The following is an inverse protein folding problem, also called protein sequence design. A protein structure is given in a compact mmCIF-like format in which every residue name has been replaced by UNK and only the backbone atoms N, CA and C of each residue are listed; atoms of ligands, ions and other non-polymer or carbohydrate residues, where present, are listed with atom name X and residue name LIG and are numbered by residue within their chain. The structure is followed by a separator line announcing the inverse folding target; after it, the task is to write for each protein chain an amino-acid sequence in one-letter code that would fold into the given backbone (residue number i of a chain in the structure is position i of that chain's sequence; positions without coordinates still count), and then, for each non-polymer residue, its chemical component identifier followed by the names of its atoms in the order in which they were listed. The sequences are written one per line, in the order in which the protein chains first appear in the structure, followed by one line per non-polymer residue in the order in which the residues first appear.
data_IF_859241608878
#
_entry.id   IF_859241608878
#
_cell.length_a   1.000
_cell.length_b   1.000
_cell.length_c   1.000
_cell.angle_alpha   90.00
_cell.angle_beta   90.00
_cell.angle_gamma   90.00
#
_symmetry.space_group_name_H-M   'P 1'
#
loop_
_entity.id
_entity.type
_entity.pdbx_description
1 polymer ?
#
# COMPACT_ATOMS: atom_id res chain seq x y z
N UNK A 1 -9.90 -3.11 -6.70
CA UNK A 1 -8.75 -3.80 -5.52
C UNK A 1 -8.59 -4.97 -6.53
N UNK A 2 -7.03 -5.70 -6.87
CA UNK A 2 -6.96 -6.92 -6.71
C UNK A 2 -6.76 -7.63 -6.34
N UNK A 3 -6.88 -9.15 -5.93
CA UNK A 3 -6.36 -10.12 -4.65
C UNK A 3 -5.82 -9.55 -3.67
N UNK A 4 -6.03 -9.53 -2.69
CA UNK A 4 -4.94 -9.09 -1.61
C UNK A 4 -4.17 -10.25 -1.45
N UNK A 5 -4.58 -11.84 -1.90
CA UNK A 5 -3.13 -12.63 -1.83
C UNK A 5 -2.32 -11.97 -2.70
N UNK A 6 -2.25 -10.65 -3.90
CA UNK A 6 -1.33 -10.43 -4.56
C UNK A 6 -0.73 -9.20 -4.16
N UNK A 7 -0.76 -8.70 -2.21
CA UNK A 7 -0.41 -7.59 -2.21
C UNK A 7 0.76 -7.87 -1.01
N UNK A 8 1.77 -6.72 -1.61
CA UNK A 8 2.51 -6.91 -0.47
C UNK A 8 2.81 -6.08 0.70
N UNK A 9 2.90 -6.68 1.83
CA UNK A 9 2.51 -5.75 3.22
C UNK A 9 3.75 -5.65 4.05
N UNK A 10 4.49 -4.22 4.11
CA UNK A 10 5.46 -4.16 4.55
C UNK A 10 5.01 -3.34 6.33
N UNK A 11 5.94 -3.75 7.40
CA UNK A 11 5.58 -2.91 8.92
C UNK A 11 6.83 -3.24 9.23
N UNK A 12 7.02 -2.13 10.59
CA UNK A 12 7.97 -2.00 11.15
C UNK A 12 7.26 -2.13 12.44
N UNK A 13 5.84 -2.29 12.74
CA UNK A 13 5.21 -2.57 14.11
C UNK A 13 5.97 -4.52 15.01
N UNK A 14 5.67 -4.13 15.78
CA UNK A 14 6.15 -5.32 17.10
C UNK A 14 5.04 -6.58 15.66
N UNK A 15 5.76 -7.72 16.33
CA UNK A 15 5.24 -8.93 16.00
C UNK A 15 3.91 -9.16 16.12
N UNK A 16 3.91 -8.89 17.75
CA UNK A 16 2.25 -9.45 18.09
C UNK A 16 1.63 -8.56 17.90
N UNK A 17 1.63 -6.90 17.41
CA UNK A 17 0.74 -6.22 16.60
C UNK A 17 0.43 -6.90 15.15
N UNK A 18 1.35 -6.95 14.14
CA UNK A 18 1.54 -7.37 13.25
C UNK A 18 0.58 -8.45 12.65
N UNK A 19 1.10 -9.75 13.58
CA UNK A 19 0.14 -10.98 13.47
C UNK A 19 -1.37 -10.10 13.94
N UNK A 20 -2.36 -9.81 15.13
CA UNK A 20 -3.33 -9.83 15.45
C UNK A 20 -3.64 -8.78 14.40
N UNK A 21 -3.20 -7.72 13.65
CA UNK A 21 -3.93 -7.20 12.81
C UNK A 21 -3.80 -6.83 11.30
N UNK A 22 -2.18 -7.51 10.95
CA UNK A 22 -2.31 -7.44 9.37
C UNK A 22 -2.60 -9.15 9.08
N UNK A 23 -1.93 -10.17 10.13
CA UNK A 23 -2.15 -11.27 9.97
C UNK A 23 -3.77 -11.90 9.78
N UNK A 24 -4.67 -11.48 10.75
CA UNK A 24 -5.86 -10.81 11.06
C UNK A 24 -6.62 -10.95 9.67
N UNK A 25 -5.98 -10.22 8.62
CA UNK A 25 -6.73 -9.43 8.06
C UNK A 25 -7.72 -8.30 8.39
N UNK A 26 -7.68 -7.78 9.58
CA UNK A 26 -8.40 -6.63 10.33
C UNK A 26 -8.20 -5.19 9.37
N UNK A 27 -7.37 -5.06 8.84
CA UNK A 27 -7.31 -3.87 8.39
C UNK A 27 -7.54 -3.85 7.17
N UNK A 28 -8.50 -4.41 6.71
CA UNK A 28 -9.24 -4.23 5.14
C UNK A 28 -10.50 -3.98 5.62
N UNK A 29 -10.97 -3.96 7.16
CA UNK A 29 -12.28 -3.38 7.42
C UNK A 29 -11.98 -1.97 8.19
N UNK A 30 -10.47 -1.60 8.46
CA UNK A 30 -10.48 -0.14 9.23
C UNK A 30 -11.00 1.10 8.49
N UNK A 31 -10.85 2.05 9.25
CA UNK A 31 -11.67 3.41 8.55
C UNK A 31 -10.23 3.90 7.84
N UNK A 32 -9.38 4.07 8.34
CA UNK A 32 -8.30 4.24 7.44
C UNK A 32 -7.93 3.70 6.12
N UNK A 33 -8.07 2.37 5.64
CA UNK A 33 -8.36 1.65 5.02
C UNK A 33 -9.38 1.93 3.68
N UNK A 34 -10.60 1.90 4.04
CA UNK A 34 -11.70 2.32 3.37
C UNK A 34 -11.65 3.80 3.16
N UNK A 35 -11.74 4.70 3.70
CA UNK A 35 -10.87 6.22 3.22
C UNK A 35 -9.74 6.29 1.78
N UNK A 36 -8.65 5.64 2.23
CA UNK A 36 -8.05 5.61 1.16
C UNK A 36 -8.41 4.80 -0.49
N UNK A 37 -9.39 4.18 -0.04
CA UNK A 37 -9.83 3.32 -1.22
C UNK A 37 -10.81 4.49 -2.50
N UNK A 38 -10.80 5.27 -1.75
CA UNK A 38 -11.95 6.32 -2.41
C UNK A 38 -11.37 7.55 -2.48
N UNK A 39 -9.95 8.15 -1.77
CA UNK A 39 -9.82 9.38 -1.39
C UNK A 39 -8.02 9.41 -2.33
N UNK A 40 -7.01 10.41 -2.39
CA UNK A 40 -5.96 10.49 -2.50
C UNK A 40 -5.40 11.35 -1.77
N UNK A 41 -4.48 11.42 -1.23
CA UNK A 41 -3.48 12.23 -0.01
C UNK A 41 -3.48 11.97 0.95
N UNK A 42 -3.85 12.58 2.43
CA UNK A 42 -3.29 12.29 3.25
C UNK A 42 -4.31 12.60 4.75
N UNK A 43 -4.78 11.63 5.46
CA UNK A 43 -5.91 12.24 6.91
C UNK A 43 -5.16 11.32 7.90
N UNK A 44 -5.32 12.44 8.88
CA UNK A 44 -5.37 12.66 10.36
C UNK A 44 -6.19 11.42 11.18
N UNK A 45 -5.62 10.50 11.89
CA UNK A 45 -6.73 9.59 12.34
C UNK A 45 -7.34 10.16 13.48
N UNK A 46 -7.33 11.58 13.53
CA UNK A 46 -8.04 12.11 14.44
C UNK A 46 -9.26 12.52 13.91
N UNK A 47 -9.38 12.89 12.73
CA UNK A 47 -10.28 12.84 11.50
C UNK A 47 -11.27 11.64 11.48
N UNK A 48 -10.62 10.75 11.35
CA UNK A 48 -11.33 9.58 11.00
C UNK A 48 -11.76 9.10 12.19
N UNK A 49 -11.54 9.33 13.86
CA UNK A 49 -11.64 8.30 15.30
C UNK A 49 -12.37 9.25 16.00
N UNK A 50 -12.89 10.31 15.62
CA UNK A 50 -13.59 11.23 16.28
C UNK A 50 -14.82 11.58 15.80
N UNK A 51 -15.29 11.49 14.53
CA UNK A 51 -16.24 11.55 14.02
C UNK A 51 -17.72 10.10 14.66
N UNK A 52 -17.80 10.11 15.72
CA UNK A 52 -18.80 9.01 16.14
C UNK A 52 -19.83 8.91 15.60
N UNK A 53 -20.34 9.79 14.59
CA UNK A 53 -21.67 9.40 13.31
C UNK A 53 -21.05 8.74 12.39
N UNK A 54 -20.01 8.78 12.07
CA UNK A 54 -19.23 7.99 10.75
C UNK A 54 -18.79 6.66 10.98
N UNK A 55 -18.47 6.61 12.30
CA UNK A 55 -18.10 5.22 13.25
C UNK A 55 -19.41 4.14 13.29
N UNK A 56 -18.77 2.71 12.74
CA UNK A 56 -19.52 1.30 12.99
C UNK A 56 -19.23 1.41 14.36
N UNK A 57 -19.81 -0.14 15.00
CA UNK A 57 -18.93 -0.77 15.73
C UNK A 57 -17.50 -1.46 15.38
N UNK A 58 -17.91 -1.91 14.46
CA UNK A 58 -16.49 -2.37 13.66
C UNK A 58 -15.32 -1.68 13.93
N UNK A 59 -15.81 -0.26 13.50
CA UNK A 59 -14.19 0.75 13.53
C UNK A 59 -14.08 0.50 15.53
N UNK A 60 -15.27 1.33 16.18
CA UNK A 60 -14.71 0.94 17.64
C UNK A 60 -13.53 0.09 18.08
N UNK A 61 -14.29 -1.25 17.70
CA UNK A 61 -13.07 -2.31 18.62
C UNK A 61 -12.12 -1.91 17.10
N UNK A 62 -11.62 -1.83 16.28
CA UNK A 62 -10.45 -1.61 15.47
C UNK A 62 -9.44 -0.16 16.09
N UNK A 63 -10.63 0.84 16.68
CA UNK A 63 -10.05 1.53 17.56
C UNK A 63 -9.58 1.43 18.62
N UNK A 64 -10.46 0.62 19.65
CA UNK A 64 -10.09 0.28 21.02
C UNK A 64 -8.80 -0.72 20.93
N UNK A 65 -8.42 -1.46 19.96
CA UNK A 65 -7.66 -2.10 19.66
C UNK A 65 -6.38 -1.97 19.62
N UNK A 66 -6.21 -0.36 18.80
CA UNK A 66 -5.39 0.19 18.79
C UNK A 66 -5.04 0.59 19.67
N UNK A 67 -5.59 1.90 20.24
CA UNK A 67 -5.15 2.21 21.50
C UNK A 67 -4.69 1.27 22.62
N UNK A 68 -5.13 0.15 23.04
CA UNK A 68 -5.18 -0.81 24.10
C UNK A 68 -3.48 -1.65 23.47
N UNK A 69 -2.78 -1.02 22.58
CA UNK A 69 -1.66 -1.12 21.94
C UNK A 69 -0.48 0.02 21.79
N UNK A 70 -0.75 0.89 21.93
CA UNK A 70 -0.34 2.13 22.16
C UNK A 70 -0.08 2.84 20.82
N UNK A 71 -0.85 2.73 19.92
CA UNK A 71 -1.23 3.09 18.51
C UNK A 71 -1.85 4.21 18.73
N UNK A 72 -1.83 5.24 18.72
CA UNK A 72 -3.46 6.44 19.28
C UNK A 72 -2.97 7.66 18.50
N UNK A 73 -2.11 8.07 17.57
CA UNK A 73 -1.55 9.14 16.93
C UNK A 73 -1.23 8.74 15.63
N UNK A 74 -1.43 9.54 14.38
CA UNK A 74 -1.10 8.95 13.47
C UNK A 74 -1.65 9.57 11.92
N UNK A 75 -1.17 9.10 11.01
CA UNK A 75 -1.47 9.45 9.55
C UNK A 75 -2.16 8.06 8.60
N UNK A 76 -3.12 8.38 7.85
CA UNK A 76 -2.78 7.36 6.64
C UNK A 76 -2.88 8.22 5.73
N UNK A 77 -1.97 7.73 4.84
CA UNK A 77 -1.67 8.04 3.17
C UNK A 77 -2.13 6.99 2.27
N UNK A 78 -2.72 7.67 1.29
CA UNK A 78 -3.65 7.06 0.31
C UNK A 78 -2.31 7.80 -1.43
N UNK A 79 -1.94 6.44 -1.58
CA UNK A 79 -1.11 6.80 -3.27
C UNK A 79 -2.18 6.27 -4.04
N UNK A 80 -2.83 7.01 -5.09
CA UNK A 80 -3.36 6.47 -6.08
C UNK A 80 -2.10 7.19 -7.52
N UNK A 81 -1.77 6.29 -8.29
CA UNK A 81 -1.44 6.14 -9.29
C UNK A 81 -2.10 6.30 -10.64
N UNK A 82 -2.04 7.50 -11.56
CA UNK A 82 -3.30 7.47 -13.01
C UNK A 82 -3.40 6.34 -14.11
N UNK A 83 -2.89 4.92 -13.01
CA UNK A 83 -3.49 3.90 -13.81
C UNK A 83 -4.35 3.08 -12.45
N UNK A 84 -5.60 2.66 -13.27
CA UNK A 84 -6.71 2.37 -12.25
C UNK A 84 -5.74 0.84 -11.64
N UNK A 85 -4.69 0.08 -11.77
CA UNK A 85 -3.76 -1.27 -11.61
C UNK A 85 -3.14 -0.74 -10.01
N UNK A 86 -2.94 0.34 -9.69
CA UNK A 86 -2.15 0.44 -8.31
C UNK A 86 -2.39 1.50 -7.18
N UNK A 87 -2.89 0.70 -6.59
CA UNK A 87 -3.16 1.36 -4.94
C UNK A 87 -2.44 0.83 -3.77
N UNK A 88 -1.98 1.96 -2.95
CA UNK A 88 -1.07 1.46 -2.12
C UNK A 88 -1.46 2.75 -0.65
N UNK A 89 -1.38 2.28 0.69
CA UNK A 89 -1.44 2.92 1.84
C UNK A 89 -0.69 2.78 2.34
N UNK A 90 -0.42 3.85 3.36
CA UNK A 90 0.71 4.07 4.41
C UNK A 90 0.32 4.26 5.66
N UNK A 91 0.47 3.57 6.70
CA UNK A 91 -0.01 3.82 7.67
C UNK A 91 0.89 4.40 8.61
N UNK A 92 1.16 6.03 9.30
CA UNK A 92 2.00 6.68 9.48
C UNK A 92 1.63 6.52 11.22
N UNK A 93 2.23 5.45 12.07
CA UNK A 93 2.19 5.76 13.43
C UNK A 93 3.08 6.78 14.32
N UNK A 94 2.48 7.53 14.96
CA UNK A 94 3.28 8.54 15.66
C UNK A 94 4.26 7.49 17.10
N UNK A 95 4.88 8.11 17.68
CA UNK A 95 5.16 8.17 19.05
C UNK A 95 4.56 7.81 20.06
N UNK A 96 3.74 7.24 21.16
CA UNK A 96 3.34 6.79 22.12
C UNK A 96 2.86 8.14 23.19
N UNK A 97 3.68 8.62 23.43
CA UNK A 97 4.08 10.05 24.31
C UNK A 97 3.05 11.35 23.41
N UNK A 98 2.93 11.26 21.95
CA UNK A 98 2.64 12.23 21.06
C UNK A 98 1.17 12.26 21.04
N UNK A 99 0.15 13.24 21.68
CA UNK A 99 -1.17 13.62 21.03
C UNK A 99 -1.68 13.55 19.35
N UNK A 100 -2.49 13.36 18.93
CA UNK A 100 -3.01 13.62 17.76
C UNK A 100 -2.44 15.22 17.68
N UNK A 101 -3.04 15.75 18.38
CA UNK A 101 -2.76 17.42 17.72
C UNK A 101 -1.74 17.62 18.09
N UNK A 102 0.01 17.31 18.46
CA UNK A 102 0.98 17.42 18.21
C UNK A 102 1.36 16.80 16.91
N UNK A 103 1.35 15.52 16.26
CA UNK A 103 1.16 15.14 15.25
C UNK A 103 0.69 15.80 14.26
N UNK A 104 -0.68 16.48 14.17
CA UNK A 104 -1.25 17.28 13.13
C UNK A 104 -0.07 18.54 13.06
N UNK A 105 0.34 19.55 13.89
CA UNK A 105 1.04 20.01 14.14
C UNK A 105 2.32 20.09 13.55
N UNK A 106 2.95 18.58 13.32
CA UNK A 106 4.38 18.25 13.12
C UNK A 106 3.50 18.16 11.52
N UNK A 107 2.80 17.26 11.16
CA UNK A 107 2.35 17.33 9.72
C UNK A 107 2.02 18.62 9.03
N UNK A 108 1.45 20.11 9.58
CA UNK A 108 1.64 21.21 8.98
C UNK A 108 3.26 21.43 8.50
N UNK A 109 3.97 21.39 9.81
CA UNK A 109 5.49 21.36 9.31
C UNK A 109 5.66 20.94 8.19
N UNK A 110 5.63 19.57 8.13
CA UNK A 110 6.47 18.71 7.49
C UNK A 110 6.17 17.85 6.82
N UNK A 111 4.60 18.19 6.92
CA UNK A 111 3.74 17.07 5.42
C UNK A 111 4.26 16.77 4.43
N UNK A 112 4.49 17.72 3.97
CA UNK A 112 4.82 18.00 2.34
C UNK A 112 5.64 16.94 2.01
N UNK A 113 7.09 16.91 3.07
CA UNK A 113 8.07 16.22 3.08
C UNK A 113 7.71 14.48 3.42
N UNK A 114 7.01 14.15 4.27
CA UNK A 114 6.71 13.49 4.83
C UNK A 114 5.97 12.50 3.50
N UNK A 115 4.87 13.49 2.76
CA UNK A 115 4.53 12.83 1.81
C UNK A 115 5.12 12.64 0.62
N UNK A 116 6.28 13.22 -0.07
CA UNK A 116 7.16 12.82 -1.01
C UNK A 116 7.88 11.79 -0.51
N UNK A 117 8.60 11.61 0.65
CA UNK A 117 9.39 10.25 1.16
C UNK A 117 7.96 8.88 0.45
N UNK A 118 6.91 9.28 1.35
CA UNK A 118 6.52 8.24 0.85
C UNK A 118 5.92 7.65 -0.62
N UNK A 119 5.99 8.52 -1.42
CA UNK A 119 5.51 9.03 -2.74
C UNK A 119 7.04 8.38 -3.48
N UNK A 120 8.02 8.30 -2.73
CA UNK A 120 9.42 7.86 -3.61
C UNK A 120 9.22 6.47 -3.04
N UNK A 121 8.89 6.14 -1.69
CA UNK A 121 9.50 4.79 -1.51
C UNK A 121 8.30 3.72 -2.15
N UNK A 122 7.46 4.56 -2.23
CA UNK A 122 6.03 3.50 -3.07
C UNK A 122 6.68 3.56 -4.08
N UNK A 123 7.52 4.10 -4.91
CA UNK A 123 7.90 4.39 -6.52
C UNK A 123 9.01 3.71 -6.48
N UNK A 124 9.79 3.20 -5.43
CA UNK A 124 10.92 2.36 -5.00
C UNK A 124 10.52 1.09 -5.12
N UNK A 125 9.67 0.90 -4.24
CA UNK A 125 8.84 -0.70 -4.12
C UNK A 125 8.74 -1.26 -4.92
N UNK A 126 7.61 -0.46 -6.33
CA UNK A 126 7.11 -0.85 -7.57
C UNK A 126 8.12 -1.35 -8.19
N UNK A 127 9.83 -0.59 -8.23
CA UNK A 127 10.47 -1.10 -9.23
C UNK A 127 11.18 -2.24 -8.84
N UNK A 128 11.04 -2.60 -7.52
CA UNK A 128 12.11 -3.83 -6.87
C UNK A 128 11.89 -5.26 -7.83
N UNK A 129 12.13 -6.40 -7.75
CA UNK A 129 11.52 -7.30 -7.93
C UNK A 129 10.78 -8.21 -7.23
N UNK A 130 9.64 -7.88 -7.61
CA UNK A 130 8.47 -8.69 -6.46
C UNK A 130 8.46 -10.37 -6.88
N UNK A 131 8.90 -10.57 -6.02
CA UNK A 131 8.12 -12.56 -5.86
C UNK A 131 6.78 -12.42 -5.83
N UNK A 132 6.19 -11.57 -6.48
CA UNK A 132 4.44 -12.56 -6.02
C UNK A 132 4.24 -13.98 -6.45
N UNK A 133 3.37 -13.89 -6.09
CA UNK A 133 2.69 -15.05 -6.33
C UNK A 133 2.07 -15.56 -8.09
N UNK A 134 2.67 -14.55 -8.99
CA UNK A 134 3.29 -14.96 -10.13
C UNK A 134 3.64 -16.18 -10.58
N UNK A 135 2.54 -17.31 -10.91
CA UNK A 135 2.87 -18.49 -11.13
C UNK A 135 3.82 -18.23 -12.28
N UNK A 136 4.61 -19.44 -11.56
CA UNK A 136 5.59 -19.57 -12.64
C UNK A 136 5.58 -19.98 -13.85
N UNK A 137 5.44 -19.64 -14.72
CA UNK A 137 4.72 -20.08 -16.32
C UNK A 137 5.04 -21.26 -16.13
N UNK A 138 3.62 -22.41 -16.87
CA UNK A 138 4.11 -23.84 -16.49
C UNK A 138 4.80 -23.92 -17.61
N UNK A 139 5.67 -25.31 -17.95
CA UNK A 139 6.32 -25.50 -19.08
C UNK A 139 6.00 -25.57 -20.73
N UNK A 140 5.11 -25.67 -20.56
CA UNK A 140 3.76 -25.11 -22.17
C UNK A 140 3.98 -23.47 -22.47
N UNK A 141 3.88 -22.79 -20.94
CA UNK A 141 3.75 -21.35 -21.26
C UNK A 141 5.19 -20.57 -21.68
N UNK A 142 6.16 -21.55 -21.20
CA UNK A 142 7.56 -21.39 -21.27
C UNK A 142 7.70 -21.48 -23.01
N UNK A 143 7.73 -22.57 -23.06
CA UNK A 143 7.94 -22.82 -24.47
C UNK A 143 7.09 -22.03 -25.49
N UNK A 144 5.71 -21.44 -25.50
CA UNK A 144 5.14 -21.47 -26.38
C UNK A 144 5.47 -19.45 -26.31
N UNK A 145 6.51 -18.70 -25.45
CA UNK A 145 7.15 -17.95 -25.67
C UNK A 145 8.32 -17.58 -26.04
N UNK A 146 8.94 -18.80 -25.90
CA UNK A 146 9.97 -19.14 -26.43
C UNK A 146 9.82 -19.23 -28.21
N UNK A 147 8.71 -20.04 -28.90
CA UNK A 147 8.52 -20.05 -29.99
C UNK A 147 8.14 -18.32 -30.77
N UNK A 148 7.63 -17.57 -29.62
CA UNK A 148 7.36 -16.31 -30.24
C UNK A 148 8.64 -15.44 -30.64
N UNK A 149 9.46 -15.70 -29.79
CA UNK A 149 10.91 -15.04 -29.56
C UNK A 149 11.66 -15.77 -31.11
N UNK A 150 11.56 -16.57 -31.27
CA UNK A 150 11.85 -17.35 -32.82
C UNK A 150 11.35 -17.19 -33.71
N UNK A 151 9.73 -16.56 -34.09
CA UNK A 151 9.45 -16.25 -35.13
C UNK A 151 9.21 -14.63 -35.78
N UNK A 152 10.36 -14.03 -34.77
CA UNK A 152 10.51 -12.80 -34.85
C UNK A 152 12.18 -12.48 -35.86
N UNK A 153 12.47 -13.09 -36.38
CA UNK A 153 13.61 -12.32 -37.02
C UNK A 153 13.44 -11.26 -38.31
N UNK A 154 13.47 -9.95 -37.50
CA UNK A 154 13.29 -8.91 -38.31
C UNK A 154 13.67 -9.21 -39.33
N UNK A 155 12.41 -8.67 -40.64
CA UNK A 155 12.82 -8.83 -41.99
C UNK A 155 13.62 -7.63 -42.50
N UNK A 156 14.60 -7.87 -42.48
CA UNK A 156 15.26 -6.91 -43.29
C UNK A 156 15.96 -7.74 -44.57
N UNK A 157 15.21 -7.69 -45.94
CA UNK A 157 15.83 -7.95 -47.18
C UNK A 157 17.35 -7.24 -47.19
N UNK A 158 18.70 -7.85 -47.29
CA UNK A 158 19.40 -7.13 -48.73
C UNK A 158 19.31 -7.81 -49.72
N UNK A 159 19.26 -6.88 -50.61
CA UNK A 159 19.74 -7.22 -52.32
C UNK A 159 21.43 -6.97 -52.07
N UNK A 160 21.32 -7.88 -53.35
CA UNK A 160 22.77 -7.54 -54.01
C UNK A 160 23.81 -8.27 -53.20
N UNK A 161 25.07 -8.81 -53.92
CA UNK A 161 25.12 -8.90 -55.45
C UNK A 161 26.15 -9.57 -55.73
N UNK A 162 26.46 -9.67 -57.34
CA UNK A 162 26.68 -10.52 -58.25
C UNK A 162 28.41 -10.37 -57.74
#
# INVERSE_FOLDING_TARGET
LGAFEDALVLSNHGQSYDQAYIGSQMFLEAPGFRWAQENAGAIGWGALWTDSRALTARDREIIAFHRAREVCAGYTVSITQNSARTFAVVSLTARTDLSQAEVDRLWAAEGCRIWTMNNLMHLKILSLPHRGTRHLLSSRQREALEWLVTENPTRTSRRSWV
#
